data_IF_634428769200
#
_entry.id   IF_634428769200
#
_cell.length_a   1.000
_cell.length_b   1.000
_cell.length_c   1.000
_cell.angle_alpha   90.00
_cell.angle_beta   90.00
_cell.angle_gamma   90.00
#
_symmetry.space_group_name_H-M   'P 1'
#
loop_
_entity.id
_entity.type
_entity.pdbx_description
1 polymer ?
#
# COMPACT_ATOMS: atom_id res chain seq x y z
N UNK A 1 21.53 -32.61 -4.65
CA UNK A 1 21.60 -31.40 -4.60
C UNK A 1 20.83 -30.28 -5.12
N UNK A 2 20.74 -31.39 -6.63
CA UNK A 2 20.41 -30.05 -7.55
C UNK A 2 19.05 -29.77 -7.34
N UNK A 3 18.38 -30.76 -7.02
CA UNK A 3 16.75 -30.38 -6.80
C UNK A 3 16.38 -29.22 -5.74
N UNK A 4 17.46 -29.38 -4.66
CA UNK A 4 16.63 -28.33 -3.45
C UNK A 4 17.23 -26.97 -3.78
N UNK A 5 18.60 -26.41 -4.93
CA UNK A 5 19.29 -25.47 -5.36
C UNK A 5 18.19 -24.97 -6.49
N UNK A 6 17.67 -25.88 -7.68
CA UNK A 6 16.05 -25.95 -8.17
C UNK A 6 15.44 -25.06 -7.44
N UNK A 7 14.70 -25.23 -6.22
CA UNK A 7 13.28 -24.99 -5.45
C UNK A 7 14.14 -23.94 -4.43
N UNK A 8 15.19 -23.38 -4.15
CA UNK A 8 15.45 -22.32 -3.93
C UNK A 8 15.85 -21.00 -4.58
N UNK A 9 16.08 -21.71 -5.64
CA UNK A 9 16.00 -20.57 -7.15
C UNK A 9 14.32 -19.84 -7.19
N UNK A 10 13.60 -21.09 -7.34
CA UNK A 10 12.39 -20.94 -7.83
C UNK A 10 11.36 -20.07 -6.73
N UNK A 11 11.79 -20.38 -5.29
CA UNK A 11 11.49 -19.64 -4.48
C UNK A 11 11.97 -18.19 -4.36
N UNK A 12 13.15 -17.73 -5.08
CA UNK A 12 13.55 -16.63 -4.68
C UNK A 12 13.21 -15.72 -5.67
N UNK A 13 12.86 -16.31 -7.28
CA UNK A 13 11.96 -15.87 -7.77
C UNK A 13 10.86 -15.25 -7.82
N UNK A 14 10.23 -16.06 -7.25
CA UNK A 14 8.97 -15.78 -6.81
C UNK A 14 8.84 -14.58 -5.31
N UNK A 15 9.36 -14.47 -4.65
CA UNK A 15 9.61 -13.60 -3.37
C UNK A 15 9.91 -12.26 -4.69
N UNK A 16 10.87 -12.27 -5.12
CA UNK A 16 11.46 -11.10 -5.81
C UNK A 16 10.24 -10.70 -6.93
N UNK A 17 9.25 -11.37 -7.72
CA UNK A 17 8.01 -11.17 -8.57
C UNK A 17 7.21 -10.45 -7.55
N UNK A 18 6.93 -11.13 -6.31
CA UNK A 18 5.94 -10.43 -5.10
C UNK A 18 6.70 -9.08 -4.83
N UNK A 19 7.71 -9.20 -4.43
CA UNK A 19 8.30 -7.63 -3.94
C UNK A 19 8.53 -6.48 -5.20
N UNK A 20 8.54 -6.23 -6.13
CA UNK A 20 7.97 -5.62 -7.35
C UNK A 20 6.57 -4.87 -7.26
N UNK A 21 5.94 -6.49 -7.58
CA UNK A 21 4.72 -5.95 -7.85
C UNK A 21 3.78 -5.49 -6.34
N UNK A 22 4.60 -5.18 -5.14
CA UNK A 22 4.27 -5.12 -3.93
C UNK A 22 4.53 -4.06 -4.10
N UNK A 23 5.81 -3.27 -4.70
CA UNK A 23 6.60 -1.93 -4.89
C UNK A 23 5.38 -1.25 -6.33
N UNK A 24 5.46 -1.91 -7.22
CA UNK A 24 4.06 -0.97 -7.79
C UNK A 24 2.94 -0.74 -7.65
N UNK A 25 2.47 -1.57 -6.88
CA UNK A 25 0.90 -1.42 -5.70
C UNK A 25 1.19 0.08 -5.29
N UNK A 26 2.13 0.41 -4.59
CA UNK A 26 2.37 1.18 -3.65
C UNK A 26 2.64 2.74 -4.74
N UNK A 27 3.68 2.32 -5.21
CA UNK A 27 3.78 3.73 -6.18
C UNK A 27 2.45 4.07 -6.90
N UNK A 28 1.80 3.05 -7.47
CA UNK A 28 0.32 3.53 -8.31
C UNK A 28 -0.55 4.37 -7.07
N UNK A 29 -0.61 3.69 -5.81
CA UNK A 29 -1.39 4.08 -4.92
C UNK A 29 -1.05 5.36 -4.15
N UNK A 30 -0.09 5.64 -4.19
CA UNK A 30 0.81 7.12 -3.47
C UNK A 30 0.61 7.98 -4.63
N UNK A 31 0.75 7.83 -6.22
CA UNK A 31 0.76 8.70 -7.18
C UNK A 31 -1.23 8.48 -7.55
N UNK A 32 -2.07 7.98 -7.44
CA UNK A 32 -2.68 8.13 -7.43
C UNK A 32 -3.64 9.03 -6.37
N UNK A 33 -3.10 8.77 -5.11
CA UNK A 33 -3.54 9.46 -3.73
C UNK A 33 -3.20 10.54 -4.35
N UNK A 34 -1.98 10.53 -4.53
CA UNK A 34 -1.75 12.69 -4.92
C UNK A 34 -2.07 13.45 -5.95
N UNK A 35 -3.07 12.30 -6.90
CA UNK A 35 -3.53 13.33 -7.50
C UNK A 35 -5.14 13.62 -7.19
N UNK A 36 -5.82 12.85 -6.34
CA UNK A 36 -7.22 12.79 -5.99
C UNK A 36 -7.64 13.33 -4.66
N UNK A 37 -6.69 13.16 -3.67
CA UNK A 37 -6.17 14.46 -2.78
C UNK A 37 -5.68 14.99 -2.70
N UNK A 38 -5.10 16.60 -2.89
CA UNK A 38 -4.98 17.53 -2.39
C UNK A 38 -4.23 17.26 -1.54
N UNK A 39 -2.22 17.85 -1.21
CA UNK A 39 -1.97 17.76 -0.14
C UNK A 39 -2.59 17.97 0.98
N UNK A 40 -3.27 17.83 2.10
CA UNK A 40 -3.65 18.52 3.28
C UNK A 40 -2.19 19.52 3.71
N UNK A 41 -3.26 20.81 3.90
CA UNK A 41 -2.07 21.83 4.27
C UNK A 41 -1.68 21.27 5.57
N UNK A 42 -0.27 21.66 5.53
CA UNK A 42 0.56 21.10 6.63
C UNK A 42 0.80 21.79 8.04
N UNK A 43 -0.54 21.99 8.27
CA UNK A 43 -0.38 22.61 9.65
C UNK A 43 -1.88 22.08 10.71
N UNK A 44 -2.91 21.88 10.46
CA UNK A 44 -3.86 21.04 10.94
C UNK A 44 -4.63 19.88 10.58
N UNK A 45 -4.22 18.76 10.35
CA UNK A 45 -4.91 18.19 10.28
C UNK A 45 -4.92 16.84 11.08
N UNK A 46 -5.44 16.54 12.03
CA UNK A 46 -5.43 15.11 13.21
C UNK A 46 -5.03 14.09 12.18
N UNK A 47 -4.13 13.79 12.77
CA UNK A 47 -4.04 12.51 12.21
C UNK A 47 -4.50 10.76 11.98
N UNK A 48 -5.74 10.95 13.20
CA UNK A 48 -6.81 10.44 12.66
C UNK A 48 -7.94 10.45 11.82
N UNK A 49 -8.28 11.69 11.95
CA UNK A 49 -9.13 12.11 10.63
C UNK A 49 -8.44 11.80 9.37
N UNK A 50 -7.25 12.38 9.37
CA UNK A 50 -6.80 11.65 7.66
C UNK A 50 -6.81 10.07 7.58
N UNK A 51 -6.80 9.11 8.57
CA UNK A 51 -6.40 7.90 8.25
C UNK A 51 -7.96 7.56 8.43
N UNK A 52 -9.12 8.18 8.67
CA UNK A 52 -10.71 8.13 8.38
C UNK A 52 -10.84 8.29 6.94
N UNK A 53 -10.22 9.74 6.43
CA UNK A 53 -10.42 10.11 4.80
C UNK A 53 -9.44 8.88 4.37
N UNK A 54 -8.48 8.16 4.06
CA UNK A 54 -7.99 7.38 3.67
C UNK A 54 -8.49 6.22 3.62
N UNK A 55 -8.96 5.66 4.19
CA UNK A 55 -10.15 4.89 4.76
C UNK A 55 -11.27 5.11 3.71
N UNK A 56 -11.88 6.09 3.72
CA UNK A 56 -13.13 6.20 3.04
C UNK A 56 -12.55 6.38 1.56
N UNK A 57 -11.68 6.81 0.87
CA UNK A 57 -11.24 7.19 0.08
C UNK A 57 -11.24 5.43 -1.11
N UNK A 58 -10.38 4.74 -0.13
CA UNK A 58 -9.80 3.00 -0.58
C UNK A 58 -11.28 2.07 -0.59
N UNK A 59 -11.99 2.66 0.36
CA UNK A 59 -13.48 2.01 0.10
C UNK A 59 -14.32 2.54 -0.81
N UNK A 60 -14.19 3.77 -1.33
CA UNK A 60 -14.96 3.78 -2.57
C UNK A 60 -14.04 3.22 -3.46
N UNK A 61 -13.46 3.12 -3.97
CA UNK A 61 -12.73 2.72 -4.99
C UNK A 61 -13.38 1.44 -5.66
N UNK A 62 -13.99 1.70 -6.83
CA UNK A 62 -13.84 0.48 -7.83
C UNK A 62 -12.95 -0.77 -7.92
N UNK A 63 -13.18 -1.42 -7.26
CA UNK A 63 -12.55 -3.06 -6.82
C UNK A 63 -10.69 -3.69 -7.58
N UNK A 64 -11.15 -3.04 -8.92
CA UNK A 64 -9.70 -3.47 -9.72
C UNK A 64 -8.67 -2.44 -8.97
N UNK A 65 -8.99 -1.13 -8.87
CA UNK A 65 -8.12 0.09 -8.39
C UNK A 65 -7.81 -0.18 -7.34
N UNK A 66 -9.07 -0.50 -6.40
CA UNK A 66 -8.51 -1.12 -4.93
C UNK A 66 -7.73 -2.02 -5.08
N UNK A 67 -7.43 -3.13 -5.66
CA UNK A 67 -6.61 -4.56 -5.81
C UNK A 67 -5.12 -3.03 -6.06
N UNK A 68 -5.13 -2.85 -6.97
CA UNK A 68 -3.84 -1.70 -7.40
C UNK A 68 -3.24 -1.25 -6.12
N UNK A 69 -3.90 -0.60 -5.71
CA UNK A 69 -2.99 0.06 -4.62
C UNK A 69 -3.53 -0.20 -3.03
N UNK A 70 -3.53 -1.65 -3.16
CA UNK A 70 -3.55 -2.51 -1.60
C UNK A 70 -2.29 -2.36 -1.04
N UNK A 71 -1.33 -2.46 -1.17
CA UNK A 71 0.03 -2.53 -1.07
C UNK A 71 0.24 -1.06 -0.25
N UNK A 72 -0.09 0.01 -0.77
CA UNK A 72 -0.68 1.37 -0.63
C UNK A 72 -0.99 1.47 1.23
N UNK A 73 -2.41 0.93 0.29
CA UNK A 73 -3.38 0.81 1.59
C UNK A 73 -2.61 0.07 3.17
N UNK A 74 -2.11 -1.13 3.39
CA UNK A 74 -1.69 -1.94 3.66
C UNK A 74 -0.23 -0.91 4.41
N UNK A 75 0.45 -0.54 3.96
CA UNK A 75 1.84 0.24 4.97
C UNK A 75 0.96 1.92 5.21
N UNK A 76 0.75 2.55 4.99
CA UNK A 76 -0.63 3.42 5.54
C UNK A 76 -1.02 3.22 6.45
N UNK A 77 -1.94 1.97 6.43
CA UNK A 77 -2.95 1.20 7.56
C UNK A 77 -2.02 0.84 8.79
N UNK A 78 -0.77 0.62 8.74
CA UNK A 78 0.19 0.05 9.83
C UNK A 78 0.78 1.95 10.56
N UNK A 79 1.06 2.86 9.62
CA UNK A 79 1.13 4.07 9.79
C UNK A 79 0.19 4.65 10.78
N UNK A 80 -0.82 4.72 10.62
CA UNK A 80 -1.89 4.96 11.26
C UNK A 80 -1.99 3.94 12.44
N UNK A 81 -1.75 3.45 12.58
CA UNK A 81 -2.09 2.55 13.75
C UNK A 81 -0.80 2.78 14.70
N UNK A 82 0.54 2.93 14.10
CA UNK A 82 1.68 3.50 15.18
C UNK A 82 1.56 4.67 15.44
N UNK A 83 0.42 5.24 15.32
CA UNK A 83 0.06 7.06 15.45
C UNK A 83 -1.10 6.58 16.60
N UNK A 84 -1.62 5.37 16.82
CA UNK A 84 -2.47 5.31 17.76
C UNK A 84 -3.93 5.32 17.44
N UNK A 85 -3.87 6.05 16.11
CA UNK A 85 -5.38 5.70 15.00
C UNK A 85 -6.12 4.50 14.96
N UNK A 86 -7.52 4.19 15.04
CA UNK A 86 -8.08 3.23 15.19
C UNK A 86 -8.80 3.06 13.74
#
# INVERSE_FOLDING_TARGET
MELLIALFVLIGVFVVMIAVGLGISYVVGKALYEREHPKPDAGDTDPCAQCHADREWYQAMPGGKQIAVTAWWWVNRMTWAQKGCR
#
